data_IF_803820097225
#
_entry.id   IF_803820097225
#
_cell.length_a   1.000
_cell.length_b   1.000
_cell.length_c   1.000
_cell.angle_alpha   90.00
_cell.angle_beta   90.00
_cell.angle_gamma   90.00
#
_symmetry.space_group_name_H-M   'P 1'
#
loop_
_entity.id
_entity.type
_entity.pdbx_description
1 polymer ?
#
# COMPACT_ATOMS: atom_id res chain seq x y z
N UNK A 1 9.94 -6.95 1.17
CA UNK A 1 8.50 -6.79 0.52
C UNK A 1 8.01 -5.72 0.81
N UNK A 2 7.14 -5.21 -0.01
CA UNK A 2 7.16 -4.03 -0.77
C UNK A 2 5.25 -3.27 -0.79
N UNK A 3 4.91 -2.57 -0.50
CA UNK A 3 3.34 -2.06 -0.21
C UNK A 3 2.97 -1.21 -1.59
N UNK A 4 2.07 -1.99 -1.99
CA UNK A 4 1.22 -1.10 -3.15
C UNK A 4 -0.14 -0.29 -2.33
N UNK A 5 0.03 1.16 -2.79
CA UNK A 5 -1.07 1.59 -2.63
C UNK A 5 -1.80 2.33 -3.62
N UNK A 6 -2.96 2.19 -4.09
CA UNK A 6 -4.02 2.79 -5.30
C UNK A 6 -3.95 4.38 -4.51
N UNK A 7 -4.13 5.25 -5.64
CA UNK A 7 -3.90 6.70 -5.35
C UNK A 7 -5.09 7.03 -4.50
N UNK A 8 -6.44 6.04 -4.72
CA UNK A 8 -7.57 6.46 -4.27
C UNK A 8 -7.52 5.86 -2.84
N UNK A 9 -6.72 4.80 -2.44
CA UNK A 9 -6.58 4.51 -1.07
C UNK A 9 -5.90 5.14 -0.19
N UNK A 10 -4.22 5.67 -0.95
CA UNK A 10 -3.20 6.51 -0.41
C UNK A 10 -3.65 7.16 0.86
N UNK A 11 -4.40 8.23 0.85
CA UNK A 11 -4.74 9.13 1.84
C UNK A 11 -5.40 8.36 3.23
N UNK A 12 -6.65 7.98 2.76
CA UNK A 12 -7.25 7.08 3.73
C UNK A 12 -6.30 5.93 4.35
N UNK A 13 -5.09 5.30 3.96
CA UNK A 13 -4.69 4.24 4.64
C UNK A 13 -4.15 5.12 5.57
N UNK A 14 -3.14 6.46 4.92
CA UNK A 14 -1.35 7.15 5.70
C UNK A 14 -2.61 7.91 7.12
N UNK A 15 -3.91 8.01 6.96
CA UNK A 15 -4.26 8.17 8.25
C UNK A 15 -4.49 7.45 9.18
N UNK A 16 -4.78 6.08 8.52
CA UNK A 16 -5.11 5.16 9.86
C UNK A 16 -3.85 4.32 10.42
N UNK A 17 -2.82 4.97 10.27
CA UNK A 17 -1.16 4.63 10.65
C UNK A 17 -1.13 5.95 11.96
N UNK A 18 -1.24 4.90 13.32
CA UNK A 18 -1.00 5.75 14.88
C UNK A 18 0.25 5.49 15.25
N UNK A 19 1.50 5.00 14.67
CA UNK A 19 3.01 4.94 14.46
C UNK A 19 3.29 5.28 13.54
N UNK A 20 4.86 5.96 14.22
CA UNK A 20 5.90 5.80 12.45
C UNK A 20 6.40 4.83 12.09
N UNK A 21 6.00 3.17 12.36
CA UNK A 21 6.38 2.06 12.19
C UNK A 21 5.42 1.76 10.90
N UNK A 22 4.21 1.53 11.12
CA UNK A 22 2.89 1.64 10.69
C UNK A 22 3.12 2.60 9.24
N UNK A 23 3.57 3.90 9.93
CA UNK A 23 3.35 4.57 8.47
C UNK A 23 4.34 4.94 7.70
N UNK A 24 5.59 4.17 8.15
CA UNK A 24 7.26 3.56 7.21
C UNK A 24 6.73 2.18 6.42
N UNK A 25 5.74 1.52 7.21
CA UNK A 25 5.23 0.23 6.27
C UNK A 25 4.38 0.63 5.05
N UNK A 26 3.63 1.62 4.84
CA UNK A 26 2.77 2.47 3.94
C UNK A 26 3.56 3.21 2.98
N UNK A 27 4.79 3.59 3.34
CA UNK A 27 5.50 4.28 2.42
C UNK A 27 6.41 3.24 1.67
N UNK A 28 6.85 2.20 2.13
CA UNK A 28 7.16 0.86 1.67
C UNK A 28 8.75 1.14 2.17
N UNK A 29 9.11 2.20 3.43
CA UNK A 29 10.24 2.16 4.24
C UNK A 29 10.60 1.19 5.06
N UNK A 30 9.66 0.41 5.42
CA UNK A 30 9.77 -0.77 6.72
C UNK A 30 9.10 -1.92 5.61
N UNK A 31 10.13 -3.07 6.47
CA UNK A 31 9.58 -4.61 5.77
C UNK A 31 7.82 -4.52 6.55
N UNK A 32 7.33 -5.64 6.31
CA UNK A 32 6.29 -6.24 6.80
C UNK A 32 6.63 -7.67 7.14
N UNK A 33 7.54 -8.03 7.11
CA UNK A 33 8.11 -9.02 7.49
C UNK A 33 8.83 -9.04 8.88
N UNK A 34 8.49 -9.93 9.95
CA UNK A 34 9.28 -9.44 10.89
C UNK A 34 11.17 -10.51 10.60
N UNK A 35 10.75 -10.97 9.71
CA UNK A 35 12.72 -11.96 9.27
C UNK A 35 13.57 -11.02 9.04
N UNK A 36 12.86 -9.70 8.40
CA UNK A 36 13.68 -8.63 7.56
C UNK A 36 13.80 -7.45 9.09
N UNK A 37 13.51 -7.59 10.08
CA UNK A 37 13.99 -7.01 10.84
C UNK A 37 15.49 -7.60 12.07
N UNK A 38 16.10 -7.22 11.01
CA UNK A 38 17.56 -8.24 11.46
C UNK A 38 17.94 -6.79 12.34
N UNK A 39 18.55 -7.52 13.51
CA UNK A 39 18.98 -6.56 14.50
C UNK A 39 18.34 -5.93 15.75
N UNK A 40 16.66 -5.98 15.65
CA UNK A 40 16.13 -5.81 16.40
C UNK A 40 15.76 -6.93 17.76
N UNK A 41 15.67 -6.82 19.00
CA UNK A 41 14.95 -7.82 19.51
C UNK A 41 13.31 -8.68 19.71
N UNK A 42 13.45 -9.59 19.89
CA UNK A 42 12.15 -10.30 20.11
C UNK A 42 10.83 -9.63 20.60
N UNK A 43 11.13 -8.80 21.67
CA UNK A 43 9.98 -7.97 22.14
C UNK A 43 9.88 -6.86 21.17
N UNK A 44 11.01 -6.26 20.39
CA UNK A 44 10.17 -5.50 18.95
C UNK A 44 9.66 -6.22 17.61
N UNK A 45 10.10 -6.99 17.68
CA UNK A 45 9.57 -8.14 16.51
C UNK A 45 8.28 -8.14 16.55
N UNK A 46 7.49 -8.86 17.99
CA UNK A 46 6.36 -9.19 18.23
C UNK A 46 5.66 -7.81 18.59
N UNK A 47 6.07 -6.79 18.93
CA UNK A 47 5.05 -5.52 19.16
C UNK A 47 4.84 -5.07 17.62
N UNK A 48 6.00 -5.19 16.73
CA UNK A 48 5.80 -5.12 15.32
C UNK A 48 5.04 -5.66 14.41
N UNK A 49 4.65 -7.01 15.16
CA UNK A 49 3.82 -7.75 14.62
C UNK A 49 2.17 -7.69 14.74
N UNK A 50 1.91 -6.99 15.96
CA UNK A 50 0.79 -6.66 16.66
C UNK A 50 0.45 -5.22 15.78
N UNK A 51 1.24 -4.27 15.52
CA UNK A 51 0.92 -2.75 14.84
C UNK A 51 0.80 -3.44 13.61
N UNK A 52 1.38 -4.38 13.06
CA UNK A 52 0.91 -4.78 11.23
C UNK A 52 -0.73 -5.41 11.52
N UNK A 53 -0.97 -5.94 12.38
CA UNK A 53 -2.40 -6.70 12.17
C UNK A 53 -3.37 -5.54 13.07
N UNK A 54 -3.10 -4.50 13.52
CA UNK A 54 -4.02 -3.34 13.80
C UNK A 54 -3.92 -2.30 12.52
N UNK A 55 -2.83 -2.15 12.15
CA UNK A 55 -3.08 -1.43 10.93
C UNK A 55 -4.05 -2.27 10.03
N UNK A 56 -3.99 -3.60 9.46
CA UNK A 56 -4.49 -3.99 8.86
C UNK A 56 -6.15 -4.18 8.98
N UNK A 57 -6.36 -4.26 10.53
CA UNK A 57 -7.91 -4.55 11.00
C UNK A 57 -8.43 -2.90 10.30
N UNK A 58 -8.00 -1.98 11.05
CA UNK A 58 -8.33 -0.53 10.66
C UNK A 58 -8.83 -0.31 8.59
N UNK A 59 -7.67 -1.01 8.66
CA UNK A 59 -7.57 -0.75 6.58
C UNK A 59 -8.66 -1.78 6.53
N UNK A 60 -9.29 -2.07 6.86
CA UNK A 60 -10.55 -3.32 6.52
C UNK A 60 -11.95 -2.81 7.22
N UNK A 61 -11.45 -2.27 8.25
CA UNK A 61 -12.74 -1.71 8.89
C UNK A 61 -13.19 0.06 7.90
N UNK A 62 -12.55 0.93 7.95
CA UNK A 62 -12.30 1.73 6.90
C UNK A 62 -13.13 1.09 5.72
N UNK A 63 -12.88 0.32 4.96
CA UNK A 63 -13.74 -0.58 3.91
C UNK A 63 -12.85 -0.44 2.53
N UNK A 64 -11.62 -0.67 3.39
CA UNK A 64 -10.18 -0.76 1.93
C UNK A 64 -10.37 -2.12 2.21
N UNK A 65 -9.60 -2.59 1.13
CA UNK A 65 -9.50 -4.30 0.44
C UNK A 65 -8.16 -3.94 0.91
N UNK A 66 -7.20 -5.10 1.19
CA UNK A 66 -6.24 -5.67 1.69
C UNK A 66 -5.80 -6.68 1.29
N UNK A 67 -4.42 -7.04 0.38
CA UNK A 67 -4.05 -8.37 0.20
C UNK A 67 -2.77 -8.74 0.36
N UNK A 68 -2.07 -9.71 1.00
CA UNK A 68 -0.47 -10.62 0.65
C UNK A 68 -0.56 -11.03 -0.98
N UNK A 69 -0.09 -10.87 -1.87
CA UNK A 69 0.06 -11.12 -3.15
C UNK A 69 1.83 -11.89 -3.43
N UNK A 70 1.59 -12.04 -4.51
CA UNK A 70 3.36 -11.94 -5.28
C UNK A 70 3.36 -11.38 -6.36
N UNK A 71 4.43 -10.41 -6.18
CA UNK A 71 4.71 -9.30 -7.31
C UNK A 71 5.56 -10.23 -8.31
N UNK A 72 5.93 -9.13 -9.35
CA UNK A 72 6.26 -10.01 -10.65
C UNK A 72 7.08 -10.69 -10.83
N UNK A 73 8.29 -10.54 -9.57
CA UNK A 73 9.74 -11.20 -8.99
C UNK A 73 9.29 -12.20 -8.05
N UNK A 74 8.18 -13.07 -7.73
CA UNK A 74 7.86 -13.79 -6.61
C UNK A 74 8.17 -13.21 -5.32
N UNK A 75 8.29 -11.42 -5.17
CA UNK A 75 8.65 -10.80 -4.15
C UNK A 75 7.27 -10.56 -3.39
N UNK A 76 6.97 -10.94 -2.24
CA UNK A 76 5.57 -10.55 -1.76
C UNK A 76 5.45 -9.20 -1.41
N UNK A 77 4.16 -8.68 -1.64
CA UNK A 77 3.51 -7.69 -1.88
C UNK A 77 2.38 -7.24 -1.26
N UNK A 78 2.21 -5.91 -0.58
CA UNK A 78 1.27 -5.82 -0.05
C UNK A 78 0.42 -5.12 -0.43
N UNK A 79 -1.16 -5.13 -1.04
CA UNK A 79 -1.57 -4.23 -1.78
C UNK A 79 -3.10 -3.93 -1.00
N UNK A 80 -3.09 -2.31 -0.92
CA UNK A 80 -4.06 -1.57 -0.50
C UNK A 80 -5.03 -0.96 -1.82
N UNK A 81 -6.00 -1.04 -1.76
CA UNK A 81 -7.53 -0.44 -2.46
C UNK A 81 -8.50 0.02 -2.27
N UNK A 82 -9.08 0.35 -2.90
CA UNK A 82 -10.89 0.73 -2.67
C UNK A 82 -11.78 -0.76 -2.84
N UNK A 83 -12.42 -1.00 -2.06
CA UNK A 83 -13.12 -2.42 -2.55
C UNK A 83 -13.81 -2.21 -3.89
N UNK A 84 -13.71 -0.84 -4.04
CA UNK A 84 -14.52 -0.79 -5.90
C UNK A 84 -13.54 -0.91 -6.89
N UNK A 85 -12.45 -0.58 -6.41
CA UNK A 85 -10.75 -1.24 -7.45
C UNK A 85 -10.81 -2.51 -7.36
N UNK A 86 -11.30 -3.09 -6.40
CA UNK A 86 -10.76 -4.83 -6.35
C UNK A 86 -11.79 -5.01 -6.88
N UNK A 87 -13.02 -5.04 -6.81
CA UNK A 87 -14.66 -5.59 -7.58
C UNK A 87 -14.15 -5.24 -8.98
N UNK A 88 -13.85 -3.97 -9.19
CA UNK A 88 -13.86 -3.82 -10.97
C UNK A 88 -12.85 -4.78 -11.75
N UNK A 89 -11.66 -5.08 -11.29
CA UNK A 89 -10.80 -5.71 -11.24
C UNK A 89 -10.55 -7.31 -11.23
N UNK A 90 -11.77 -7.98 -10.48
CA UNK A 90 -12.26 -9.13 -9.63
C UNK A 90 -11.21 -9.96 -10.52
N UNK A 91 -11.28 -10.32 -11.33
CA UNK A 91 -10.39 -11.59 -12.49
C UNK A 91 -9.01 -11.20 -12.43
N UNK A 92 -8.37 -9.98 -12.23
CA UNK A 92 -6.99 -10.07 -12.35
C UNK A 92 -6.84 -9.87 -10.72
N UNK A 93 -5.22 -10.05 -10.95
CA UNK A 93 -4.29 -10.37 -9.52
C UNK A 93 -4.09 -8.94 -8.64
N UNK A 94 -4.45 -8.42 -8.12
CA UNK A 94 -4.64 -7.74 -7.50
C UNK A 94 -3.14 -6.68 -7.30
N UNK A 95 -1.91 -7.18 -7.30
CA UNK A 95 -1.09 -6.26 -7.49
C UNK A 95 -1.30 -5.76 -9.26
N UNK A 96 -1.65 -6.31 -10.55
CA UNK A 96 -1.62 -5.80 -11.39
C UNK A 96 -2.97 -4.29 -11.33
N UNK A 97 -3.81 -4.98 -10.49
CA UNK A 97 -4.93 -3.82 -10.37
C UNK A 97 -4.36 -2.50 -9.91
N UNK A 98 -3.73 -2.87 -8.59
CA UNK A 98 -2.74 -1.89 -8.29
C UNK A 98 -2.08 -0.79 -9.28
N UNK A 99 -1.21 -1.47 -9.80
CA UNK A 99 -0.07 -0.81 -10.38
C UNK A 99 -0.83 -0.25 -11.84
N UNK A 100 -1.99 -0.56 -12.20
CA UNK A 100 -2.58 -0.42 -13.41
C UNK A 100 -2.83 1.22 -12.74
N UNK A 101 -3.81 1.15 -11.71
CA UNK A 101 -4.29 2.26 -11.17
C UNK A 101 -3.17 3.75 -10.96
N UNK A 102 -1.96 3.16 -10.23
CA UNK A 102 -0.97 4.24 -9.89
C UNK A 102 -0.49 4.37 -11.28
N UNK A 103 0.27 3.61 -12.58
CA UNK A 103 0.63 4.08 -13.59
C UNK A 103 -0.45 5.19 -14.12
N UNK A 104 -2.14 5.13 -14.54
CA UNK A 104 -2.89 5.52 -14.96
C UNK A 104 -2.91 7.31 -14.09
N UNK A 105 -2.74 7.18 -13.07
CA UNK A 105 -2.51 8.25 -12.40
C UNK A 105 -0.89 9.31 -12.23
N UNK A 106 -0.17 8.62 -12.59
CA UNK A 106 1.01 9.10 -12.88
C UNK A 106 0.93 10.09 -14.27
N UNK A 107 0.22 9.16 -15.42
CA UNK A 107 0.06 10.03 -16.65
C UNK A 107 -0.98 10.81 -16.75
N UNK A 108 -2.07 10.87 -15.47
CA UNK A 108 -2.77 11.88 -15.53
C UNK A 108 -2.27 12.95 -15.03
N UNK A 109 -1.40 13.24 -13.89
CA UNK A 109 -0.31 14.02 -13.49
C UNK A 109 0.40 14.56 -14.12
N UNK A 110 0.89 13.86 -15.11
CA UNK A 110 1.89 14.39 -16.07
C UNK A 110 0.71 15.64 -17.27
N UNK A 111 0.05 14.69 -17.77
CA UNK A 111 -0.78 15.73 -18.40
C UNK A 111 -1.30 17.04 -17.90
N UNK A 112 -1.82 17.01 -16.73
CA UNK A 112 -2.23 18.14 -16.23
C UNK A 112 -0.82 18.87 -15.86
N UNK A 113 0.14 18.54 -15.56
CA UNK A 113 1.28 19.45 -15.53
C UNK A 113 1.75 20.49 -16.85
N UNK A 114 1.01 19.44 -17.79
CA UNK A 114 1.82 19.78 -19.61
C UNK A 114 0.47 21.02 -19.57
N UNK A 115 -0.52 20.89 -19.63
CA UNK A 115 -1.55 21.99 -19.52
C UNK A 115 -1.05 23.01 -18.58
N UNK A 116 -0.84 23.04 -18.04
CA UNK A 116 -0.33 23.88 -16.74
C UNK A 116 0.81 24.98 -17.24
N UNK A 117 1.46 24.71 -17.75
CA UNK A 117 2.71 24.76 -18.56
C UNK A 117 2.38 25.74 -19.86
N UNK A 118 1.69 24.92 -20.68
CA UNK A 118 0.90 25.17 -21.94
C UNK A 118 0.15 26.60 -21.62
N UNK A 119 -0.68 26.95 -20.23
CA UNK A 119 -1.05 28.31 -20.24
C UNK A 119 -0.63 29.64 -19.19
N UNK A 120 0.69 29.67 -19.14
CA UNK A 120 1.76 30.20 -18.85
C UNK A 120 2.34 30.64 -19.69
#
# INVERSE_FOLDING_TARGET
>A
MFTLITPKAKDASMRLAFSRYQLQLLQGLRPWNGTDLKGEDAETVRHHGVERELLLMRISDAGLWWDYTRGWRGRIVVVIMTNRERRAGWDNRPEYIALAAIDKAAAAAERKAERAQARR
#
